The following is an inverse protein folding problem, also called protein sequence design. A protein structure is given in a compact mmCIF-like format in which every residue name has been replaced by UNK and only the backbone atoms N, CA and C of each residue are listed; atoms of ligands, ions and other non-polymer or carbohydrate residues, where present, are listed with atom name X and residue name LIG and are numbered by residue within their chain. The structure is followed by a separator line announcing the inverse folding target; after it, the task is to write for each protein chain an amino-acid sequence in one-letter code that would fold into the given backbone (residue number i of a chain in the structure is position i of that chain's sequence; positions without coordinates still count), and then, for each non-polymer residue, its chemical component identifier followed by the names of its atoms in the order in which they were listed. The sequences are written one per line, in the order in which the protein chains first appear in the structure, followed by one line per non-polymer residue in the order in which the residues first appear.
data_IF_410085407396
#
_entry.id   IF_410085407396
#
_cell.length_a   1.000
_cell.length_b   1.000
_cell.length_c   1.000
_cell.angle_alpha   90.00
_cell.angle_beta   90.00
_cell.angle_gamma   90.00
#
_symmetry.space_group_name_H-M   'P 1'
#
loop_
_entity.id
_entity.type
_entity.pdbx_description
1 polymer ?
#
# COMPACT_ATOMS: atom_id res chain seq x y z
N UNK A 1 -12.68 2.77 27.84
CA UNK A 1 -12.51 4.03 26.85
C UNK A 1 -12.30 2.91 25.63
N UNK A 2 -13.04 2.67 24.58
CA UNK A 2 -12.43 1.28 23.80
C UNK A 2 -11.14 1.13 23.08
N UNK A 3 -10.30 0.35 23.27
CA UNK A 3 -9.02 0.38 22.18
C UNK A 3 -10.07 -0.07 21.46
N UNK A 4 -9.76 0.52 19.99
CA UNK A 4 -9.70 0.01 19.41
C UNK A 4 -8.53 -0.34 18.86
N UNK A 5 -8.27 -1.80 19.07
CA UNK A 5 -7.99 -3.15 18.62
C UNK A 5 -8.21 -3.08 17.06
N UNK A 6 -7.51 -2.36 16.34
CA UNK A 6 -7.20 -2.42 14.70
C UNK A 6 -5.61 -3.02 14.34
N UNK A 7 -6.02 -4.73 14.94
CA UNK A 7 -4.85 -5.38 14.35
C UNK A 7 -5.00 -5.61 12.76
N UNK A 8 -3.59 -4.90 12.36
CA UNK A 8 -3.57 -5.25 11.06
C UNK A 8 -1.96 -4.59 10.69
N UNK A 9 -0.92 -5.41 10.91
CA UNK A 9 0.09 -5.15 10.57
C UNK A 9 1.52 -4.42 11.24
N UNK A 10 2.37 -4.85 11.56
CA UNK A 10 3.25 -4.60 11.75
C UNK A 10 3.99 -3.22 11.89
N UNK A 11 4.15 -2.62 12.96
CA UNK A 11 5.32 -1.43 13.46
C UNK A 11 5.09 -0.23 12.41
N UNK A 12 4.15 0.27 11.88
CA UNK A 12 3.93 1.05 10.82
C UNK A 12 3.22 2.49 11.14
N UNK A 13 3.11 3.44 10.98
CA UNK A 13 2.56 4.94 11.61
C UNK A 13 1.40 5.08 10.91
N UNK A 14 0.37 5.82 11.08
CA UNK A 14 -0.77 5.95 10.78
C UNK A 14 -0.74 6.41 9.02
N UNK A 15 0.28 7.48 8.91
CA UNK A 15 0.78 8.16 7.94
C UNK A 15 0.85 7.27 6.71
N UNK A 16 1.60 5.92 7.49
CA UNK A 16 2.24 5.16 6.33
C UNK A 16 1.26 4.11 6.15
N UNK A 17 -0.06 3.79 7.08
CA UNK A 17 -0.91 2.78 6.81
C UNK A 17 -1.92 3.54 6.01
N UNK A 18 -2.05 4.99 5.83
CA UNK A 18 -2.73 5.81 5.02
C UNK A 18 -2.34 5.93 3.63
N UNK A 19 -1.21 6.04 3.66
CA UNK A 19 -0.25 6.14 2.15
C UNK A 19 -0.48 4.51 1.22
N UNK A 20 -0.10 3.61 2.37
CA UNK A 20 -0.72 1.96 1.64
C UNK A 20 -1.78 2.14 1.61
N UNK A 21 -3.51 2.66 2.08
CA UNK A 21 -4.35 2.41 1.83
C UNK A 21 -4.67 3.07 0.63
N UNK A 22 -4.22 4.60 0.71
CA UNK A 22 -4.35 5.32 -0.46
C UNK A 22 -3.96 4.62 -2.33
N UNK A 23 -2.80 4.14 -2.04
CA UNK A 23 -2.07 3.55 -3.05
C UNK A 23 -2.71 2.54 -3.55
N UNK A 24 -3.50 1.12 -2.20
CA UNK A 24 -4.27 0.13 -2.77
C UNK A 24 -5.19 0.52 -3.60
N UNK A 25 -6.22 1.61 -3.07
CA UNK A 25 -7.33 2.46 -3.61
C UNK A 25 -7.07 2.88 -4.74
N UNK A 26 -5.92 3.21 -5.44
CA UNK A 26 -5.63 4.41 -7.00
C UNK A 26 -5.27 3.07 -7.71
N UNK A 27 -4.43 1.68 -7.10
CA UNK A 27 -4.57 0.65 -8.13
C UNK A 27 -5.19 -0.01 -8.23
N UNK A 28 -6.00 -0.03 -7.80
CA UNK A 28 -7.41 -1.10 -8.23
C UNK A 28 -8.21 -0.23 -8.88
N UNK A 29 -8.55 1.34 -8.50
CA UNK A 29 -9.19 1.86 -9.76
C UNK A 29 -8.34 1.86 -11.01
N UNK A 30 -6.79 2.21 -11.26
CA UNK A 30 -6.21 2.23 -12.28
C UNK A 30 -6.79 0.39 -13.13
N UNK A 31 -6.88 -0.26 -12.54
CA UNK A 31 -6.97 -1.76 -12.82
C UNK A 31 -8.42 -2.30 -13.13
N UNK A 32 -9.55 -0.88 -12.85
CA UNK A 32 -10.94 -0.92 -12.92
C UNK A 32 -11.73 -2.22 -12.44
N UNK A 33 -10.90 -2.60 -10.70
CA UNK A 33 -10.97 -3.43 -10.36
C UNK A 33 -11.35 -3.51 -8.78
N UNK A 34 -12.67 -3.83 -7.65
CA UNK A 34 -12.66 -3.34 -6.85
C UNK A 34 -11.66 -3.56 -5.69
N UNK A 35 -11.78 -3.00 -4.98
CA UNK A 35 -10.40 -2.42 -3.97
C UNK A 35 -10.59 -3.64 -3.45
N UNK A 36 -11.69 -4.68 -2.01
CA UNK A 36 -11.00 -5.68 -1.74
C UNK A 36 -10.36 -6.71 -2.75
N UNK A 37 -11.33 -7.09 -3.75
CA UNK A 37 -10.39 -8.23 -4.50
C UNK A 37 -9.21 -7.58 -5.28
N UNK A 38 -8.37 -7.18 -5.24
CA UNK A 38 -7.66 -6.34 -5.94
C UNK A 38 -6.38 -6.62 -4.32
N UNK A 39 -6.76 -6.13 -3.41
CA UNK A 39 -6.01 -6.81 -2.06
C UNK A 39 -5.68 -7.62 -1.76
N UNK A 40 -6.38 -8.85 -2.29
CA UNK A 40 -6.64 -10.23 -1.57
C UNK A 40 -5.67 -10.89 -2.88
N UNK A 41 -5.83 -10.35 -4.06
CA UNK A 41 -5.18 -10.87 -4.95
C UNK A 41 -3.21 -10.43 -4.91
N UNK A 42 -3.25 -8.83 -4.32
CA UNK A 42 -1.80 -9.12 -4.45
C UNK A 42 -1.02 -8.45 -3.35
N UNK A 43 -2.15 -8.52 -1.66
CA UNK A 43 -1.39 -7.92 -0.48
C UNK A 43 -0.01 -8.60 -0.89
N UNK A 44 -0.11 -9.96 -0.79
CA UNK A 44 1.06 -10.37 -0.39
C UNK A 44 2.46 -9.62 -1.16
N UNK A 45 2.18 -9.56 -2.27
CA UNK A 45 3.38 -9.02 -3.35
C UNK A 45 3.65 -8.03 -2.63
N UNK A 46 2.34 -6.58 -2.58
CA UNK A 46 2.86 -5.57 -1.51
C UNK A 46 3.27 -5.89 -0.59
N UNK A 47 3.00 -6.61 0.50
CA UNK A 47 3.56 -6.92 1.68
C UNK A 47 5.39 -7.08 1.56
N UNK A 48 5.69 -8.10 0.63
CA UNK A 48 7.00 -8.65 0.04
C UNK A 48 7.80 -7.35 -0.12
N UNK A 49 7.36 -6.15 -1.02
CA UNK A 49 7.60 -5.08 -1.64
C UNK A 49 8.17 -4.18 -0.13
N UNK A 50 6.86 -3.99 0.53
CA UNK A 50 7.26 -3.49 1.89
C UNK A 50 8.40 -3.92 2.64
N UNK A 51 8.43 -5.24 2.64
CA UNK A 51 9.78 -6.25 3.37
C UNK A 51 11.19 -5.52 2.54
N UNK A 52 11.08 -5.55 1.72
CA UNK A 52 12.11 -5.52 1.16
C UNK A 52 12.86 -4.37 0.90
N UNK A 53 11.66 -3.32 0.80
CA UNK A 53 12.05 -1.59 0.73
C UNK A 53 10.96 -0.92 1.61
N UNK A 54 11.41 -0.59 2.83
CA UNK A 54 10.46 -0.39 4.47
C UNK A 54 9.99 1.41 3.62
N UNK A 55 11.23 1.77 2.91
CA UNK A 55 10.81 3.58 2.98
C UNK A 55 9.60 3.53 1.71
N UNK A 56 9.29 2.38 0.69
CA UNK A 56 8.10 2.85 -0.25
C UNK A 56 6.93 3.53 0.46
N UNK A 57 6.63 3.17 1.97
CA UNK A 57 5.55 3.35 2.49
C UNK A 57 5.69 4.85 2.95
N UNK A 58 6.57 5.26 2.95
CA UNK A 58 7.08 6.97 3.08
C UNK A 58 7.24 7.76 1.71
N UNK A 59 7.52 7.20 1.04
CA UNK A 59 7.84 7.99 -0.79
C UNK A 59 6.09 7.70 -1.48
N UNK A 60 5.22 6.57 -0.73
CA UNK A 60 3.59 6.90 -1.29
C UNK A 60 3.09 8.04 -0.20
N UNK A 61 3.39 7.90 1.07
CA UNK A 61 3.27 9.18 1.81
C UNK A 61 3.59 10.51 1.53
N UNK A 62 4.37 10.73 0.83
CA UNK A 62 4.96 11.89 -0.09
C UNK A 62 4.37 12.49 -0.85
N UNK A 63 4.11 13.26 -1.41
CA UNK A 63 3.31 13.77 -2.75
C UNK A 63 4.43 14.04 -3.83
N UNK A 64 5.97 14.02 -3.78
CA UNK A 64 6.58 14.64 -4.44
C UNK A 64 7.21 12.72 -5.04
N UNK A 65 6.62 12.11 -4.22
CA UNK A 65 7.43 10.66 -4.62
C UNK A 65 6.61 10.04 -4.85
N UNK A 66 5.25 10.13 -4.39
CA UNK A 66 3.74 9.25 -4.67
C UNK A 66 3.78 8.98 -5.81
N UNK A 67 4.10 9.47 -7.07
CA UNK A 67 3.90 9.05 -8.24
C UNK A 67 5.14 7.72 -8.69
N UNK A 68 6.11 8.15 -8.59
CA UNK A 68 7.12 7.43 -8.81
C UNK A 68 7.52 5.98 -7.50
N UNK A 69 6.94 6.36 -6.70
CA UNK A 69 6.31 4.80 -5.53
C UNK A 69 5.33 4.07 -6.23
N UNK A 70 4.31 4.57 -6.82
CA UNK A 70 2.79 3.58 -7.22
C UNK A 70 3.57 3.31 -8.40
N UNK A 71 4.08 3.53 -9.62
CA UNK A 71 4.83 2.72 -10.29
C UNK A 71 6.08 1.90 -10.36
N UNK A 72 6.63 2.12 -9.31
CA UNK A 72 7.01 0.53 -8.07
C UNK A 72 6.70 0.00 -7.81
N UNK A 73 5.22 -0.13 -7.02
CA UNK A 73 4.46 -0.48 -6.58
C UNK A 73 3.84 -1.43 -7.70
N UNK A 74 3.25 -1.04 -8.80
CA UNK A 74 2.99 -1.13 -10.71
C UNK A 74 3.88 -1.97 -10.76
N UNK A 75 4.77 -2.00 -10.86
CA UNK A 75 6.04 -3.07 -11.44
C UNK A 75 5.85 -4.41 -10.26
N UNK A 76 6.33 -4.32 -9.38
CA UNK A 76 6.26 -5.30 -8.79
C UNK A 76 4.85 -6.51 -8.92
N UNK A 77 3.62 -5.61 -9.02
CA UNK A 77 2.61 -6.45 -8.74
C UNK A 77 1.89 -6.60 -10.07
N UNK A 78 2.16 -6.05 -11.37
CA UNK A 78 2.13 -6.90 -12.64
C UNK A 78 3.42 -7.21 -13.17
N UNK A 79 4.12 -8.21 -12.60
CA UNK A 79 4.91 -8.35 -13.17
C UNK A 79 5.16 -9.71 -14.17
#
# INVERSE_FOLDING_TARGET
MGQMEQSTGAGFTERQQLARNMAQMQLAYESDQAVIPWIEEHAKDFDDLVKRDPLILEELAEEKTHASAIEKVKKEIYH
#
